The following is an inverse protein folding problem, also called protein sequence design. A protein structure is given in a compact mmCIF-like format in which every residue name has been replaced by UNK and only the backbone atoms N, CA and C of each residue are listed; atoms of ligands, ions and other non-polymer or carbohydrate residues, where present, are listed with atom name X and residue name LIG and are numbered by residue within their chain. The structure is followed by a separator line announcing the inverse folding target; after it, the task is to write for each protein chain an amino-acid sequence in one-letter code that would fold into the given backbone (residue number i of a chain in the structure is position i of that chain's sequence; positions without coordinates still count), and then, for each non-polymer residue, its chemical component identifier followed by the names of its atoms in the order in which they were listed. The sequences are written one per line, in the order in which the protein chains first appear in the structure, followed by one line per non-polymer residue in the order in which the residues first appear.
data_IF_387805947893
#
_entry.id   IF_387805947893
#
_cell.length_a   1.000
_cell.length_b   1.000
_cell.length_c   1.000
_cell.angle_alpha   90.00
_cell.angle_beta   90.00
_cell.angle_gamma   90.00
#
_symmetry.space_group_name_H-M   'P 1'
#
loop_
_entity.id
_entity.type
_entity.pdbx_description
1 polymer ?
#
# COMPACT_ATOMS: atom_id res chain seq x y z
N UNK A 1 24.05 -18.65 -14.19
CA UNK A 1 23.22 -18.19 -14.77
C UNK A 1 22.89 -19.22 -15.85
N UNK A 2 21.46 -19.41 -15.90
CA UNK A 2 20.98 -20.64 -16.80
C UNK A 2 20.85 -19.74 -18.03
N UNK A 3 20.94 -20.26 -19.07
CA UNK A 3 20.72 -20.11 -21.03
C UNK A 3 19.33 -20.61 -21.67
N UNK A 4 19.54 -19.49 -22.21
CA UNK A 4 17.93 -19.42 -23.06
C UNK A 4 18.46 -20.58 -24.43
N UNK A 5 17.23 -21.55 -24.57
CA UNK A 5 17.06 -21.82 -25.58
C UNK A 5 15.96 -21.90 -26.63
N UNK A 6 17.02 -21.60 -27.69
CA UNK A 6 16.15 -21.21 -29.16
C UNK A 6 15.25 -22.30 -29.72
N UNK A 7 15.44 -23.91 -29.22
CA UNK A 7 14.28 -24.83 -29.56
C UNK A 7 13.14 -24.89 -28.81
N UNK A 8 13.16 -23.89 -27.33
CA UNK A 8 11.70 -24.27 -26.64
C UNK A 8 10.55 -23.03 -27.35
N UNK A 9 9.35 -23.16 -27.13
CA UNK A 9 8.20 -22.70 -27.72
C UNK A 9 8.36 -21.35 -27.43
N UNK A 10 8.52 -20.76 -25.80
CA UNK A 10 8.47 -20.13 -25.55
C UNK A 10 9.77 -19.02 -26.02
N UNK A 11 9.31 -17.25 -26.01
CA UNK A 11 9.58 -16.50 -26.63
C UNK A 11 11.32 -16.20 -25.44
N UNK A 12 12.36 -15.91 -26.55
CA UNK A 12 13.95 -15.54 -26.06
C UNK A 12 13.74 -14.57 -24.98
N UNK A 13 12.92 -13.51 -25.22
CA UNK A 13 12.82 -12.41 -23.79
C UNK A 13 12.08 -12.89 -22.25
N UNK A 14 11.24 -13.71 -22.59
CA UNK A 14 10.68 -14.45 -21.88
C UNK A 14 11.30 -15.55 -21.10
N UNK A 15 12.29 -16.36 -21.56
CA UNK A 15 13.04 -17.15 -21.02
C UNK A 15 13.87 -16.43 -20.04
N UNK A 16 14.81 -15.44 -21.02
CA UNK A 16 15.37 -14.33 -20.00
C UNK A 16 14.85 -13.82 -18.79
N UNK A 17 13.83 -13.06 -18.99
CA UNK A 17 12.94 -12.88 -17.81
C UNK A 17 12.92 -13.57 -16.55
N UNK A 18 12.34 -15.08 -16.68
CA UNK A 18 12.20 -16.28 -16.17
C UNK A 18 13.56 -16.89 -15.41
N UNK A 19 14.59 -16.65 -16.28
CA UNK A 19 16.38 -16.89 -15.64
C UNK A 19 16.59 -15.82 -14.47
N UNK A 20 16.30 -14.78 -14.73
CA UNK A 20 16.50 -13.43 -14.06
C UNK A 20 15.76 -13.78 -12.73
N UNK A 21 14.34 -13.71 -12.66
CA UNK A 21 13.76 -13.75 -11.75
C UNK A 21 13.73 -15.38 -11.09
N UNK A 22 14.56 -16.30 -11.47
CA UNK A 22 15.26 -17.26 -10.94
C UNK A 22 16.37 -17.31 -9.73
N UNK A 23 16.97 -16.17 -9.97
CA UNK A 23 18.24 -16.03 -9.53
C UNK A 23 17.70 -14.81 -8.93
N UNK A 24 16.29 -14.38 -8.17
CA UNK A 24 16.61 -13.18 -7.31
C UNK A 24 15.63 -14.22 -6.62
N UNK A 25 15.30 -15.03 -7.12
CA UNK A 25 14.07 -15.85 -5.89
C UNK A 25 15.24 -17.37 -5.52
N UNK A 26 16.23 -17.66 -5.86
CA UNK A 26 17.06 -18.45 -5.13
C UNK A 26 18.16 -17.65 -4.78
N UNK A 27 18.19 -16.09 -4.30
CA UNK A 27 18.86 -15.27 -3.48
C UNK A 27 20.58 -15.21 -4.17
N UNK A 28 20.70 -15.59 -5.04
CA UNK A 28 21.68 -14.84 -6.23
C UNK A 28 21.93 -13.65 -6.59
N UNK A 29 20.55 -13.10 -6.29
CA UNK A 29 20.60 -11.76 -6.97
C UNK A 29 19.98 -11.29 -5.74
N UNK A 30 20.79 -10.37 -4.69
CA UNK A 30 19.95 -9.66 -3.64
C UNK A 30 19.33 -8.49 -3.97
N UNK A 31 18.15 -7.81 -3.45
CA UNK A 31 17.41 -6.51 -3.24
C UNK A 31 18.65 -5.49 -3.00
N UNK A 32 18.48 -4.46 -4.27
CA UNK A 32 19.79 -3.31 -4.14
C UNK A 32 21.11 -3.77 -5.16
N UNK A 33 21.56 -5.35 -5.89
CA UNK A 33 22.30 -5.86 -6.67
C UNK A 33 21.72 -4.95 -7.80
N UNK A 34 22.91 -5.14 -8.67
CA UNK A 34 23.06 -4.62 -9.78
C UNK A 34 22.72 -6.27 -10.82
N UNK A 35 21.94 -5.88 -11.58
CA UNK A 35 21.91 -7.35 -13.05
C UNK A 35 22.93 -7.05 -13.46
N UNK A 36 23.51 -7.89 -14.19
CA UNK A 36 24.55 -7.50 -15.95
C UNK A 36 23.94 -6.38 -16.31
N UNK A 37 24.70 -6.26 -16.82
CA UNK A 37 24.31 -5.37 -18.17
C UNK A 37 23.79 -5.85 -19.20
N UNK A 38 23.08 -4.98 -19.82
CA UNK A 38 22.37 -5.34 -21.50
C UNK A 38 23.31 -6.32 -22.08
N UNK A 39 24.59 -5.41 -22.25
CA UNK A 39 25.80 -5.54 -22.98
C UNK A 39 26.20 -7.35 -22.46
N UNK A 40 26.48 -7.55 -20.92
CA UNK A 40 27.01 -8.89 -20.85
C UNK A 40 25.88 -9.50 -20.55
N UNK A 41 24.52 -9.31 -20.79
CA UNK A 41 23.65 -10.53 -20.87
C UNK A 41 23.17 -10.75 -22.74
N UNK A 42 23.93 -10.02 -23.43
CA UNK A 42 23.58 -10.20 -24.82
C UNK A 42 24.75 -11.10 -25.34
N UNK A 43 25.63 -10.86 -24.58
CA UNK A 43 27.21 -11.42 -24.88
C UNK A 43 26.75 -13.19 -23.59
N UNK A 44 26.26 -13.25 -22.70
CA UNK A 44 26.32 -14.25 -21.93
C UNK A 44 25.39 -15.55 -22.44
N UNK A 45 23.76 -14.71 -23.09
CA UNK A 45 22.62 -15.55 -23.71
C UNK A 45 22.73 -15.60 -25.30
N UNK A 46 23.78 -14.90 -25.63
CA UNK A 46 24.24 -15.00 -27.34
C UNK A 46 22.45 -14.36 -27.97
N UNK A 47 21.61 -13.28 -27.76
CA UNK A 47 20.84 -12.73 -27.72
C UNK A 47 20.53 -11.62 -28.62
N UNK A 48 19.91 -10.78 -28.91
CA UNK A 48 19.98 -9.87 -29.78
C UNK A 48 19.56 -8.57 -28.47
N UNK A 49 20.25 -7.51 -28.33
CA UNK A 49 20.22 -6.49 -26.98
C UNK A 49 18.74 -6.27 -27.06
N UNK A 50 17.67 -5.69 -28.32
CA UNK A 50 16.06 -5.55 -28.18
C UNK A 50 15.92 -6.93 -27.39
N UNK A 51 15.90 -7.84 -27.15
CA UNK A 51 15.54 -8.98 -26.84
C UNK A 51 15.75 -8.80 -25.09
N UNK A 52 17.03 -8.75 -24.89
CA UNK A 52 17.32 -8.22 -23.25
C UNK A 52 16.49 -7.23 -22.82
N UNK A 53 16.22 -6.26 -23.83
CA UNK A 53 15.82 -5.14 -23.38
C UNK A 53 14.65 -5.41 -22.66
N UNK A 54 13.98 -5.87 -23.96
CA UNK A 54 12.20 -6.00 -23.86
C UNK A 54 12.37 -7.45 -22.28
N UNK A 55 13.23 -7.85 -22.12
CA UNK A 55 13.30 -9.06 -20.64
C UNK A 55 13.40 -7.67 -19.67
N UNK A 56 14.25 -6.63 -19.55
CA UNK A 56 14.34 -6.01 -18.49
C UNK A 56 13.43 -5.34 -18.41
N UNK A 57 12.37 -4.27 -19.51
CA UNK A 57 11.30 -3.90 -19.29
C UNK A 57 10.30 -4.16 -18.78
N UNK A 58 10.16 -5.83 -19.27
CA UNK A 58 9.30 -6.87 -18.38
C UNK A 58 9.54 -6.63 -16.97
N UNK A 59 10.22 -6.71 -16.25
CA UNK A 59 10.88 -6.67 -14.77
C UNK A 59 10.45 -5.76 -14.58
N UNK A 60 10.98 -4.70 -14.95
CA UNK A 60 10.77 -3.23 -14.42
C UNK A 60 9.14 -2.73 -14.54
N UNK A 61 8.35 -3.53 -15.17
CA UNK A 61 7.16 -2.84 -15.43
C UNK A 61 6.61 -3.77 -14.16
N UNK A 62 6.87 -4.96 -13.69
CA UNK A 62 6.27 -5.79 -12.33
C UNK A 62 6.88 -5.33 -11.57
N UNK A 63 7.82 -4.10 -11.05
CA UNK A 63 8.02 -4.26 -10.22
C UNK A 63 9.52 -4.75 -9.22
N UNK A 64 10.22 -5.85 -10.28
CA UNK A 64 10.92 -6.44 -9.73
C UNK A 64 12.32 -5.81 -10.25
N UNK A 65 12.44 -5.31 -10.90
CA UNK A 65 13.75 -4.45 -11.18
C UNK A 65 13.41 -3.17 -11.32
N UNK A 66 14.33 -1.72 -11.12
CA UNK A 66 14.35 -0.57 -11.25
C UNK A 66 15.59 -0.26 -11.90
N UNK A 67 15.30 0.80 -12.82
CA UNK A 67 16.73 1.61 -13.43
C UNK A 67 16.82 2.83 -12.68
N UNK A 68 18.34 2.91 -12.67
CA UNK A 68 18.65 4.48 -12.54
C UNK A 68 19.39 4.39 -13.32
N UNK A 69 19.38 5.95 -14.42
CA UNK A 69 20.05 6.02 -15.84
C UNK A 69 21.26 6.63 -15.21
N UNK A 70 22.01 6.40 -16.21
CA UNK A 70 23.51 6.23 -16.33
C UNK A 70 24.17 5.29 -14.94
N UNK A 71 23.42 4.50 -14.13
CA UNK A 71 24.27 3.55 -13.23
C UNK A 71 23.40 2.42 -13.18
N UNK A 72 22.50 2.44 -14.09
CA UNK A 72 22.07 0.72 -14.04
C UNK A 72 20.95 -0.04 -14.06
N UNK A 73 20.57 -1.09 -13.92
CA UNK A 73 19.18 -1.59 -13.56
C UNK A 73 19.54 -2.92 -12.32
N UNK A 74 18.91 -2.18 -11.43
CA UNK A 74 18.84 -2.90 -10.10
C UNK A 74 17.68 -3.86 -9.49
N UNK A 75 17.89 -4.72 -8.50
CA UNK A 75 17.21 -5.76 -7.90
C UNK A 75 16.14 -4.59 -7.18
N UNK A 76 14.47 -4.53 -7.00
CA UNK A 76 13.82 -4.03 -6.34
C UNK A 76 13.85 -4.72 -4.95
N UNK A 77 13.58 -3.59 -3.85
CA UNK A 77 13.31 -4.17 -2.92
C UNK A 77 11.73 -4.94 -2.71
N UNK A 78 11.54 -5.69 -1.78
CA UNK A 78 10.40 -6.82 -1.68
C UNK A 78 9.67 -5.47 -1.30
N UNK A 79 8.39 -5.73 -1.58
CA UNK A 79 7.14 -5.00 -1.54
C UNK A 79 6.48 -5.19 -0.17
N UNK A 80 6.37 -4.22 0.98
CA UNK A 80 5.63 -4.57 2.45
C UNK A 80 4.52 -5.64 1.70
N UNK A 81 4.42 -6.22 2.93
CA UNK A 81 3.51 -7.66 2.40
C UNK A 81 1.97 -6.66 4.04
N UNK A 82 0.63 -6.58 3.14
CA UNK A 82 -0.17 -6.20 4.15
C UNK A 82 -0.89 -7.60 4.55
N UNK A 83 -1.61 -7.69 5.33
CA UNK A 83 -2.03 -9.38 5.95
C UNK A 83 -3.48 -8.45 6.45
N UNK A 84 -4.34 -9.26 5.56
CA UNK A 84 -5.73 -8.98 5.88
C UNK A 84 -6.79 -9.39 6.44
N UNK A 85 -6.14 -10.71 7.42
CA UNK A 85 -6.87 -12.17 7.99
C UNK A 85 -7.10 -11.24 9.53
N UNK A 86 -6.30 -10.19 10.06
CA UNK A 86 -6.58 -9.57 11.84
C UNK A 86 -6.80 -8.54 11.74
N UNK A 87 -8.16 -8.26 12.26
CA UNK A 87 -8.11 -6.80 12.35
C UNK A 87 -8.01 -5.63 13.17
N UNK A 88 -6.60 -5.26 12.28
CA UNK A 88 -5.62 -4.97 13.35
C UNK A 88 -5.53 -3.06 12.16
N UNK A 89 -4.93 -2.41 13.50
CA UNK A 89 -4.70 -1.09 13.00
C UNK A 89 -3.36 -0.69 12.25
N UNK A 90 -3.68 -0.27 11.33
CA UNK A 90 -2.45 0.44 10.40
C UNK A 90 -1.03 0.62 11.45
N UNK A 91 -0.63 0.84 12.29
CA UNK A 91 0.21 0.81 13.86
C UNK A 91 1.02 -0.50 13.94
N UNK A 92 -0.04 -0.93 14.86
CA UNK A 92 -0.03 -2.35 14.79
C UNK A 92 0.84 -3.52 13.80
N UNK A 93 0.23 -3.23 12.67
CA UNK A 93 0.12 -4.14 11.07
C UNK A 93 1.83 -3.61 11.12
N UNK A 94 2.23 -2.76 11.07
CA UNK A 94 3.79 -2.15 10.48
C UNK A 94 4.91 -2.12 11.46
N UNK A 95 4.24 -2.41 13.00
CA UNK A 95 5.54 -2.64 14.22
C UNK A 95 5.30 -3.83 14.27
N UNK A 96 4.83 -4.69 13.97
CA UNK A 96 5.36 -6.18 13.63
C UNK A 96 6.23 -6.65 12.72
N UNK A 97 6.25 -5.17 11.29
CA UNK A 97 7.03 -5.60 10.67
C UNK A 97 8.91 -5.15 10.77
N UNK A 98 8.53 -4.51 12.02
CA UNK A 98 9.79 -3.79 12.77
C UNK A 98 10.30 -2.10 12.11
N UNK A 99 9.05 -2.28 11.17
CA UNK A 99 9.66 -0.63 10.23
C UNK A 99 8.40 0.48 11.38
N UNK A 100 9.58 1.41 11.16
CA UNK A 100 9.07 3.03 11.97
C UNK A 100 7.81 3.58 11.10
N UNK A 101 6.79 3.53 11.78
CA UNK A 101 5.54 4.66 10.98
C UNK A 101 6.05 6.15 11.92
N UNK A 102 4.90 6.84 11.26
CA UNK A 102 5.09 8.43 12.09
C UNK A 102 3.52 8.38 10.81
N UNK A 103 3.09 9.41 11.47
CA UNK A 103 1.59 9.56 10.94
C UNK A 103 1.15 11.34 11.47
N UNK A 104 0.98 11.80 9.98
CA UNK A 104 0.89 13.58 10.19
C UNK A 104 -0.47 13.67 9.63
N UNK A 105 -1.38 14.27 10.92
CA UNK A 105 -2.75 14.98 10.86
C UNK A 105 -2.61 16.27 9.79
N UNK A 106 -3.45 15.72 8.86
CA UNK A 106 -3.31 16.81 7.39
C UNK A 106 -4.54 17.87 7.86
N UNK A 107 -5.45 17.22 7.97
CA UNK A 107 -6.95 17.85 8.30
C UNK A 107 -7.55 17.15 9.61
N UNK A 108 -8.28 17.58 10.36
CA UNK A 108 -9.52 17.41 11.28
C UNK A 108 -10.65 18.52 11.68
N UNK A 109 -11.70 18.09 11.25
CA UNK A 109 -12.82 18.65 10.95
C UNK A 109 -14.50 17.69 11.37
N UNK A 110 -15.63 19.01 12.02
CA UNK A 110 -16.43 18.23 12.57
C UNK A 110 -17.76 19.06 11.28
N UNK A 111 -18.13 17.97 10.90
CA UNK A 111 -18.89 18.35 9.55
C UNK A 111 -20.28 17.72 9.70
N UNK A 112 -21.40 17.65 8.79
CA UNK A 112 -22.33 17.36 9.25
C UNK A 112 -22.20 16.24 7.62
N UNK A 113 -22.38 14.87 7.84
CA UNK A 113 -22.26 13.46 7.50
C UNK A 113 -23.38 13.87 6.04
N UNK A 114 -22.74 13.65 4.57
CA UNK A 114 -23.52 13.25 3.55
C UNK A 114 -24.59 12.24 4.10
N UNK A 115 -25.25 11.80 2.69
CA UNK A 115 -26.78 10.94 2.98
C UNK A 115 -25.78 9.20 2.84
N UNK A 116 -24.60 9.73 1.66
CA UNK A 116 -23.43 7.95 1.73
C UNK A 116 -23.48 8.22 2.79
N UNK A 117 -22.69 8.71 3.79
CA UNK A 117 -21.71 8.84 5.04
C UNK A 117 -22.97 8.26 6.33
N UNK A 118 -24.09 8.88 6.26
CA UNK A 118 -24.97 8.66 7.21
C UNK A 118 -25.47 7.27 7.29
N UNK A 119 -25.53 6.86 5.35
CA UNK A 119 -26.33 5.14 5.34
C UNK A 119 -25.11 4.29 6.15
N UNK A 120 -23.53 4.64 5.57
CA UNK A 120 -22.94 3.74 5.67
C UNK A 120 -22.39 3.59 7.40
N UNK A 121 -22.63 4.76 7.89
CA UNK A 121 -22.46 4.72 9.71
C UNK A 121 -23.47 4.40 10.38
N UNK A 122 -24.28 4.34 9.62
CA UNK A 122 -26.32 4.26 10.11
C UNK A 122 -26.35 5.14 11.32
N UNK A 123 -26.12 6.40 11.06
CA UNK A 123 -26.28 7.37 11.35
C UNK A 123 -27.58 7.64 12.13
N UNK A 124 -28.23 7.89 13.69
CA UNK A 124 -29.00 8.33 13.78
C UNK A 124 -29.58 9.74 13.06
N UNK A 125 -31.37 9.63 12.93
CA UNK A 125 -31.34 11.14 12.12
C UNK A 125 -30.84 12.02 13.31
N UNK A 126 -31.02 12.38 14.96
CA UNK A 126 -30.88 13.45 15.19
C UNK A 126 -29.37 13.27 15.53
N UNK A 127 -28.49 12.84 15.24
CA UNK A 127 -26.63 12.45 15.34
C UNK A 127 -25.55 12.88 14.43
N UNK A 128 -26.03 13.67 13.15
CA UNK A 128 -25.68 13.48 11.95
C UNK A 128 -24.20 13.86 11.59
N UNK A 129 -24.00 14.57 13.00
CA UNK A 129 -22.26 14.90 12.90
C UNK A 129 -21.36 14.02 13.05
N UNK A 130 -20.44 14.13 12.13
CA UNK A 130 -19.11 12.98 12.29
C UNK A 130 -17.76 14.11 12.29
N UNK A 131 -16.70 13.26 12.56
CA UNK A 131 -15.34 13.73 12.96
C UNK A 131 -14.86 13.04 11.14
N UNK A 132 -14.15 14.39 10.34
CA UNK A 132 -13.18 13.67 9.65
C UNK A 132 -11.67 13.94 9.35
N UNK A 133 -11.11 13.24 9.60
CA UNK A 133 -9.84 13.31 9.89
C UNK A 133 -8.86 12.52 8.72
N UNK A 134 -8.06 13.31 7.88
CA UNK A 134 -7.46 13.35 7.04
C UNK A 134 -5.51 12.85 7.33
N UNK A 135 -5.26 11.92 7.31
CA UNK A 135 -3.80 11.61 7.44
C UNK A 135 -2.95 11.05 7.13
N UNK A 136 -1.54 11.69 6.81
CA UNK A 136 -0.33 11.01 5.77
C UNK A 136 0.28 10.47 6.61
N UNK A 137 0.51 8.59 6.55
CA UNK A 137 0.70 7.47 6.95
C UNK A 137 2.43 7.54 6.34
N UNK A 138 3.31 7.61 7.29
CA UNK A 138 4.77 7.60 6.57
C UNK A 138 5.77 6.47 7.63
N UNK A 139 6.11 5.43 6.24
CA UNK A 139 7.16 4.59 7.02
C UNK A 139 8.38 5.24 6.40
N UNK A 140 8.96 4.69 7.11
CA UNK A 140 10.93 5.37 7.32
C UNK A 140 10.90 6.93 6.94
N UNK A 141 9.74 7.78 7.34
CA UNK A 141 10.09 9.20 6.80
C UNK A 141 9.82 9.66 5.39
N UNK A 142 9.30 8.28 4.53
CA UNK A 142 8.36 8.55 3.50
C UNK A 142 7.42 8.53 3.39
N UNK A 143 6.81 9.25 2.66
CA UNK A 143 4.78 9.20 2.66
C UNK A 143 4.78 7.25 2.10
N UNK A 144 3.24 6.67 2.55
CA UNK A 144 3.29 5.93 2.36
C UNK A 144 1.61 5.86 1.94
N UNK A 145 0.60 6.06 2.65
CA UNK A 145 -0.85 6.31 2.29
C UNK A 145 -1.50 7.92 2.57
N UNK A 146 -2.39 8.41 2.37
CA UNK A 146 -3.24 9.03 2.77
C UNK A 146 -4.73 8.00 3.05
N UNK A 147 -4.90 8.60 4.22
CA UNK A 147 -6.19 7.84 5.15
C UNK A 147 -6.60 9.17 5.22
N UNK A 148 -8.11 8.95 4.87
CA UNK A 148 -9.56 9.73 5.35
C UNK A 148 -10.13 8.93 5.99
N UNK A 149 -10.34 9.05 7.58
CA UNK A 149 -10.91 8.75 8.52
C UNK A 149 -12.89 9.43 8.92
N UNK A 150 -13.67 8.55 9.11
CA UNK A 150 -14.86 9.58 9.19
C UNK A 150 -15.63 8.35 10.53
N UNK A 151 -15.72 9.28 11.78
CA UNK A 151 -16.14 8.36 12.94
C UNK A 151 -17.21 9.56 13.08
N UNK A 152 -18.18 8.56 13.86
CA UNK A 152 -19.72 9.30 14.34
C UNK A 152 -19.39 10.58 15.96
N UNK A 153 -19.73 11.42 15.67
CA UNK A 153 -19.35 12.48 16.17
C UNK A 153 -19.82 12.07 17.65
N UNK A 154 -21.34 11.24 17.86
CA UNK A 154 -21.88 11.02 18.73
C UNK A 154 -21.41 10.02 19.84
N UNK A 155 -20.42 9.23 19.44
CA UNK A 155 -20.13 7.99 19.54
C UNK A 155 -17.46 8.36 20.77
N UNK A 156 -17.69 9.50 19.61
CA UNK A 156 -16.34 10.07 20.32
C UNK A 156 -16.52 11.58 20.65
N UNK A 157 -17.06 12.60 21.33
CA UNK A 157 -18.14 13.72 21.45
C UNK A 157 -17.02 14.70 22.10
N UNK A 158 -16.02 13.84 22.48
CA UNK A 158 -15.03 14.83 22.77
C UNK A 158 -12.82 14.39 22.05
N UNK A 159 -13.46 13.53 21.36
CA UNK A 159 -12.43 13.48 20.35
C UNK A 159 -12.05 15.36 19.48
N UNK A 160 -10.44 15.25 20.00
CA UNK A 160 -9.87 16.40 19.42
C UNK A 160 -8.41 15.58 18.90
N UNK A 161 -7.97 16.50 18.31
CA UNK A 161 -6.79 16.66 17.24
C UNK A 161 -5.76 16.18 18.18
N UNK A 162 -5.47 16.60 19.52
CA UNK A 162 -4.49 16.79 20.28
C UNK A 162 -4.60 15.09 20.80
N UNK A 163 -5.86 14.38 21.29
CA UNK A 163 -6.23 13.39 21.39
C UNK A 163 -5.44 12.15 20.67
N UNK A 164 -5.36 12.20 19.47
CA UNK A 164 -4.78 11.34 18.47
C UNK A 164 -3.72 11.75 17.76
N UNK A 165 -2.70 12.53 17.80
CA UNK A 165 -1.79 13.06 17.65
C UNK A 165 -0.66 12.12 18.11
N UNK A 166 0.14 11.68 17.27
CA UNK A 166 0.92 10.53 17.47
C UNK A 166 0.57 9.14 17.76
N UNK A 167 -0.99 8.56 17.90
CA UNK A 167 -1.47 7.88 18.75
C UNK A 167 -2.02 6.99 17.26
N UNK A 168 -2.24 5.29 17.85
CA UNK A 168 -3.51 4.49 16.94
C UNK A 168 -4.16 5.03 17.51
N UNK A 169 -5.36 4.73 16.41
CA UNK A 169 -6.77 5.31 16.47
C UNK A 169 -7.43 4.25 17.16
N UNK A 170 -7.00 3.17 16.85
CA UNK A 170 -7.83 1.76 17.18
C UNK A 170 -7.46 1.54 19.21
N UNK A 171 -6.44 2.11 18.85
CA UNK A 171 -5.66 1.89 20.42
C UNK A 171 -6.50 3.23 21.28
N UNK A 172 -6.83 4.05 21.18
CA UNK A 172 -7.43 5.76 21.43
C UNK A 172 -8.79 5.26 21.65
N UNK A 173 -9.63 4.16 20.43
CA UNK A 173 -11.11 3.72 20.16
C UNK A 173 -11.10 2.66 21.86
N UNK A 174 -10.10 1.96 22.01
CA UNK A 174 -10.10 0.69 23.09
C UNK A 174 -10.20 1.46 24.36
N UNK A 175 -8.80 1.92 24.44
CA UNK A 175 -8.96 3.06 26.27
C UNK A 175 -9.43 4.30 26.50
N UNK A 176 -9.47 4.93 25.40
CA UNK A 176 -10.66 6.44 25.53
C UNK A 176 -12.03 5.85 25.67
N UNK A 177 -12.54 4.91 24.63
CA UNK A 177 -13.91 5.02 24.54
C UNK A 177 -14.35 3.51 24.71
N UNK A 178 -13.65 2.75 25.02
CA UNK A 178 -14.00 1.74 25.12
C UNK A 178 -14.68 0.80 24.05
N UNK A 179 -14.05 1.23 22.97
CA UNK A 179 -14.88 0.79 21.78
C UNK A 179 -14.40 -0.07 21.35
N UNK A 180 -14.11 -1.31 21.08
CA UNK A 180 -13.27 -2.53 20.35
C UNK A 180 -13.77 -2.64 18.89
N UNK A 181 -13.13 -2.42 17.93
CA UNK A 181 -12.91 -2.89 16.44
C UNK A 181 -12.89 -4.38 16.31
N UNK A 182 -14.03 -5.33 16.06
CA UNK A 182 -14.53 -6.76 16.40
C UNK A 182 -14.27 -7.23 14.82
N UNK A 183 -15.22 -6.50 13.76
CA UNK A 183 -15.37 -6.65 12.32
C UNK A 183 -14.84 -5.95 11.37
N UNK A 184 -14.72 -5.69 10.38
CA UNK A 184 -14.50 -5.13 9.11
C UNK A 184 -14.95 -5.33 8.25
N UNK A 185 -15.82 -5.00 6.89
CA UNK A 185 -15.99 -5.18 5.60
C UNK A 185 -15.17 -4.06 4.95
N UNK A 186 -14.21 -4.84 4.33
CA UNK A 186 -13.18 -4.48 3.12
C UNK A 186 -12.93 -4.25 1.61
N UNK A 187 -13.08 -3.38 1.09
CA UNK A 187 -12.99 -3.20 -0.40
C UNK A 187 -11.55 -2.82 -0.77
N UNK A 188 -10.75 -3.09 -1.98
CA UNK A 188 -9.58 -3.19 -2.78
C UNK A 188 -10.06 -2.84 -4.09
N UNK A 189 -9.13 -1.59 -4.47
CA UNK A 189 -9.54 -1.28 -6.01
C UNK A 189 -8.31 -0.53 -6.22
N UNK A 190 -7.87 -1.00 -7.69
CA UNK A 190 -6.62 -0.11 -7.96
C UNK A 190 -6.86 1.05 -8.49
N UNK A 191 -6.39 2.07 -8.33
CA UNK A 191 -6.85 3.70 -9.01
C UNK A 191 -5.75 4.43 -9.22
N UNK A 192 -5.99 5.33 -10.36
CA UNK A 192 -4.91 6.77 -11.00
C UNK A 192 -5.18 7.86 -9.90
N UNK A 193 -3.54 7.78 -9.46
CA UNK A 193 -3.56 9.27 -8.04
C UNK A 193 -4.11 10.34 -9.17
N UNK A 194 -4.15 11.36 -8.27
CA UNK A 194 -5.10 12.78 -8.99
C UNK A 194 -3.82 13.51 -8.21
N UNK A 195 -3.51 14.94 -8.91
CA UNK A 195 -2.34 15.36 -8.78
C UNK A 195 -2.34 16.12 -7.42
N UNK A 196 -3.56 15.64 -6.90
CA UNK A 196 -3.81 16.56 -5.59
C UNK A 196 -2.96 15.26 -4.58
N UNK A 197 -3.20 14.38 -4.76
CA UNK A 197 -2.96 12.82 -4.06
C UNK A 197 -1.56 12.63 -4.40
N UNK A 198 -1.10 12.66 -5.05
CA UNK A 198 0.07 12.30 -5.54
C UNK A 198 0.83 13.29 -5.26
N UNK A 199 0.68 14.72 -5.21
CA UNK A 199 1.83 15.28 -4.21
C UNK A 199 1.76 15.21 -3.02
N UNK A 200 0.95 14.81 -2.26
CA UNK A 200 1.09 14.12 -1.02
C UNK A 200 1.89 13.04 -0.77
N UNK A 201 1.77 12.02 -1.47
CA UNK A 201 2.63 10.68 -1.63
C UNK A 201 4.16 10.81 -2.13
N UNK A 202 4.62 12.19 -2.43
CA UNK A 202 5.36 12.35 -3.11
C UNK A 202 5.59 11.48 -4.85
N UNK A 203 4.37 11.27 -5.51
CA UNK A 203 4.53 10.89 -6.73
C UNK A 203 4.12 11.59 -8.34
N UNK A 204 3.85 11.36 -9.17
CA UNK A 204 3.26 11.68 -10.02
C UNK A 204 2.11 11.56 -10.55
N UNK A 205 1.23 12.43 -10.65
CA UNK A 205 0.14 12.62 -11.58
C UNK A 205 -0.26 11.15 -11.92
N UNK A 206 -0.85 10.76 -11.92
CA UNK A 206 -1.54 9.42 -12.73
C UNK A 206 -0.41 8.73 -12.49
N UNK A 207 -0.40 8.07 -11.44
CA UNK A 207 0.39 6.88 -10.64
C UNK A 207 -0.11 5.97 -10.27
N UNK A 208 -0.61 4.60 -10.61
CA UNK A 208 -1.07 3.41 -10.01
C UNK A 208 -0.94 3.65 -8.06
N UNK A 209 -2.38 3.38 -7.52
CA UNK A 209 -2.11 3.52 -6.19
C UNK A 209 -3.14 2.24 -6.30
N UNK A 210 -3.29 1.72 -4.48
CA UNK A 210 -4.50 1.16 -4.59
C UNK A 210 -5.32 1.56 -3.21
N UNK A 211 -6.69 2.04 -3.48
CA UNK A 211 -7.62 2.11 -2.64
C UNK A 211 -8.14 1.48 -2.10
N UNK A 212 -8.23 1.35 -0.47
CA UNK A 212 -9.46 0.46 0.58
C UNK A 212 -10.12 1.18 0.60
N UNK A 213 -10.98 1.19 0.96
CA UNK A 213 -12.59 1.41 2.04
C UNK A 213 -12.78 0.16 2.80
N UNK A 214 -12.92 0.68 3.87
CA UNK A 214 -12.94 -0.04 5.18
C UNK A 214 -13.99 0.93 6.19
N UNK A 215 -14.75 -0.18 6.33
CA UNK A 215 -16.38 -0.22 7.47
C UNK A 215 -15.82 -0.90 8.22
N UNK A 216 -15.61 -0.38 10.04
CA UNK A 216 -15.82 -1.13 10.79
C UNK A 216 -16.40 -1.04 11.84
N UNK A 217 -16.74 -2.26 12.82
CA UNK A 217 -17.71 -2.57 13.67
C UNK A 217 -16.96 -2.61 14.50
N UNK A 218 -18.06 -2.34 15.88
CA UNK A 218 -18.06 -2.98 17.42
C UNK A 218 -18.61 -3.97 17.49
N UNK A 219 -18.21 -4.60 18.59
CA UNK A 219 -18.37 -6.05 19.16
C UNK A 219 -20.41 -6.14 19.02
N UNK A 220 -20.97 -5.58 19.46
CA UNK A 220 -22.43 -5.15 19.13
C UNK A 220 -23.31 -4.42 17.84
N UNK A 221 -22.11 -4.73 16.86
CA UNK A 221 -22.61 -4.62 15.43
C UNK A 221 -22.53 -3.00 15.04
N UNK A 222 -22.47 -1.90 15.62
CA UNK A 222 -22.81 -0.89 15.37
C UNK A 222 -20.91 -0.70 14.88
N UNK A 223 -21.50 0.24 13.57
CA UNK A 223 -20.58 0.67 12.46
C UNK A 223 -19.45 1.75 13.46
N UNK A 224 -18.35 1.81 13.54
CA UNK A 224 -17.90 2.88 14.16
C UNK A 224 -16.85 3.93 13.54
N UNK A 225 -16.38 3.41 12.37
CA UNK A 225 -15.79 4.22 11.33
C UNK A 225 -15.73 3.49 9.91
N UNK A 226 -15.88 4.63 9.04
CA UNK A 226 -15.19 4.73 7.70
C UNK A 226 -14.06 4.88 7.34
N UNK A 227 -12.92 4.41 6.41
CA UNK A 227 -12.01 4.46 6.29
C UNK A 227 -11.89 4.72 4.73
N UNK A 228 -11.56 5.86 4.19
CA UNK A 228 -10.77 5.66 2.60
C UNK A 228 -9.28 5.84 2.74
N UNK A 229 -8.26 4.97 2.14
CA UNK A 229 -7.10 4.91 2.27
C UNK A 229 -6.53 4.79 1.15
N UNK A 230 -5.80 5.49 0.53
CA UNK A 230 -5.21 5.27 -0.55
C UNK A 230 -3.22 4.81 -0.53
N UNK A 231 -3.15 3.63 -0.86
CA UNK A 231 -1.89 3.30 -0.79
C UNK A 231 -0.73 3.59 -2.04
N UNK A 232 0.67 3.79 -2.07
CA UNK A 232 1.53 3.53 -3.20
C UNK A 232 1.72 2.02 -3.55
N UNK A 233 0.95 1.81 -4.68
CA UNK A 233 0.96 0.87 -5.31
C UNK A 233 2.66 0.41 -5.14
N UNK A 234 3.85 1.07 -5.40
CA UNK A 234 5.04 0.46 -5.37
C UNK A 234 5.65 -0.01 -4.08
N UNK A 235 4.71 0.65 -3.20
CA UNK A 235 5.49 -0.07 -1.65
C UNK A 235 4.60 -1.13 -0.92
N UNK A 236 3.32 -1.08 -1.13
CA UNK A 236 2.74 -2.44 -0.68
C UNK A 236 1.79 -3.26 -1.85
N UNK A 237 2.11 -4.70 -1.42
CA UNK A 237 1.18 -5.31 -1.47
C UNK A 237 0.45 -5.95 -0.67
N UNK A 238 -1.08 -6.88 -0.84
CA UNK A 238 -1.65 -6.62 -0.16
C UNK A 238 -1.62 -8.46 -0.48
N UNK A 239 -1.79 -9.58 0.84
CA UNK A 239 -2.28 -10.74 1.17
C UNK A 239 -3.49 -11.05 1.77
N UNK A 240 -3.69 -12.34 1.23
CA UNK A 240 -4.55 -13.14 2.30
C UNK A 240 -4.50 -14.45 2.01
N UNK A 241 -4.80 -14.75 3.54
CA UNK A 241 -4.74 -16.37 3.66
C UNK A 241 -6.05 -16.52 4.16
N UNK A 242 -6.54 -17.50 2.72
CA UNK A 242 -7.78 -17.81 2.80
C UNK A 242 -7.67 -19.53 3.21
N UNK A 243 -8.20 -19.55 4.33
CA UNK A 243 -8.42 -20.91 5.27
C UNK A 243 -10.04 -21.41 5.74
#
# INVERSE_FOLDING_TARGET
MKIVSKSSPLPLHYQLKMILQEMIENEELLPGDTIPTERELCEIQKISRMTVNKAILSLVSEGILYREQGKGTFVAKKKEKQQLTKLKSFTEEMREKGLNISTKILSFEIKTATKHISTLLELPHKKMKVIEIIRLRLTDNDPSAIETVVLPLYLFSDMTKEVIDGKSLYNTFREKYGYEPTKAKQTIEPIMLTDYEAKFLNQVGNSLALLFRRLTYRKDGVPIEYTKSIYRSEKYKYEVILT
#
